data_IF_945625500851
#
_entry.id   IF_945625500851
#
_cell.length_a   1.000
_cell.length_b   1.000
_cell.length_c   1.000
_cell.angle_alpha   90.00
_cell.angle_beta   90.00
_cell.angle_gamma   90.00
#
_symmetry.space_group_name_H-M   'P 1'
#
loop_
_entity.id
_entity.type
_entity.pdbx_description
1 polymer ?
#
# COMPACT_ATOMS: atom_id res chain seq x y z
N UNK A 1 -12.11 3.21 5.17
CA UNK A 1 -12.57 2.65 6.49
C UNK A 1 -11.34 1.92 6.81
N UNK A 2 -10.37 2.68 7.93
CA UNK A 2 -8.84 2.18 8.13
C UNK A 2 -8.99 0.79 8.52
N UNK A 3 -8.27 -0.43 8.03
CA UNK A 3 -8.14 -1.72 8.27
C UNK A 3 -6.99 -1.95 9.29
N UNK A 4 -6.87 -2.63 10.36
CA UNK A 4 -5.42 -2.96 10.86
C UNK A 4 -5.15 -3.87 10.63
N UNK A 5 -4.16 -4.41 9.73
CA UNK A 5 -3.87 -5.74 9.37
C UNK A 5 -2.01 -5.95 10.02
N UNK A 6 -2.19 -7.12 9.87
CA UNK A 6 -0.51 -7.72 10.13
C UNK A 6 0.32 -7.49 9.12
N UNK A 7 1.46 -6.80 9.65
CA UNK A 7 2.66 -6.43 8.61
C UNK A 7 3.61 -5.49 9.33
N UNK A 8 4.59 -5.57 8.66
CA UNK A 8 6.22 -5.15 9.83
C UNK A 8 6.26 -3.81 9.24
N UNK A 9 6.36 -2.83 10.66
CA UNK A 9 6.65 -1.39 10.01
C UNK A 9 8.37 -1.19 9.56
N UNK A 10 8.60 -0.93 8.72
CA UNK A 10 10.51 -1.06 7.88
C UNK A 10 11.59 0.17 9.12
N UNK A 11 10.63 0.68 9.70
CA UNK A 11 11.39 1.72 10.85
C UNK A 11 11.45 1.20 11.86
N UNK A 12 10.50 0.32 12.09
CA UNK A 12 10.77 0.08 13.88
C UNK A 12 10.52 -1.50 14.21
N UNK A 13 10.10 -2.65 13.47
CA UNK A 13 9.58 -3.50 13.35
C UNK A 13 8.57 -4.13 13.73
N UNK A 14 7.66 -3.08 14.22
CA UNK A 14 6.02 -3.52 15.26
C UNK A 14 4.94 -3.91 13.56
N UNK A 15 4.61 -4.91 14.33
CA UNK A 15 3.75 -5.97 13.50
C UNK A 15 2.17 -4.66 13.22
N UNK A 16 1.95 -4.32 14.29
CA UNK A 16 0.81 -3.36 14.00
C UNK A 16 0.51 -2.22 12.82
N UNK A 17 0.49 -2.54 11.91
CA UNK A 17 0.06 -1.68 11.06
C UNK A 17 -1.44 -1.24 10.33
N UNK A 18 -1.81 -0.50 10.07
CA UNK A 18 -2.70 0.32 9.47
C UNK A 18 -2.94 0.87 7.99
N UNK A 19 -3.47 -0.13 7.22
CA UNK A 19 -4.08 0.17 5.52
C UNK A 19 -4.42 1.33 5.60
N UNK A 20 -4.28 2.34 5.01
CA UNK A 20 -5.53 3.44 4.84
C UNK A 20 -5.84 3.56 3.48
N UNK A 21 -5.11 3.26 2.34
CA UNK A 21 -5.66 3.27 1.33
C UNK A 21 -5.24 2.48 0.01
N UNK A 22 -6.18 1.90 -1.09
CA UNK A 22 -5.51 1.01 -2.18
C UNK A 22 -5.43 2.86 -3.23
N UNK A 23 -4.81 2.61 -4.12
CA UNK A 23 -4.72 3.55 -5.18
C UNK A 23 -4.10 2.79 -6.30
N UNK A 24 -5.56 2.78 -7.51
CA UNK A 24 -5.36 1.65 -8.65
C UNK A 24 -4.28 2.67 -9.57
N UNK A 25 -3.36 1.93 -10.31
CA UNK A 25 -2.09 3.10 -11.29
C UNK A 25 -2.84 2.66 -12.54
N UNK A 26 -3.45 3.80 -13.06
CA UNK A 26 -3.90 3.92 -14.73
C UNK A 26 -2.64 4.17 -15.04
N UNK A 27 -2.19 2.97 -15.84
CA UNK A 27 -1.27 2.93 -16.93
C UNK A 27 -1.38 3.90 -18.31
N UNK A 28 -0.62 4.43 -18.83
CA UNK A 28 -1.04 5.08 -20.17
C UNK A 28 -2.01 4.20 -21.03
N UNK A 29 -3.21 4.89 -21.91
CA UNK A 29 -3.79 4.16 -22.74
C UNK A 29 -3.01 3.65 -23.83
N UNK A 30 -2.08 3.68 -23.94
CA UNK A 30 -1.40 2.75 -24.98
C UNK A 30 -1.32 1.20 -23.83
N UNK A 31 -1.25 1.31 -22.88
CA UNK A 31 -0.90 0.03 -22.02
C UNK A 31 -2.16 -0.53 -21.10
N UNK A 32 -3.12 0.16 -21.51
CA UNK A 32 -4.56 -0.25 -20.41
C UNK A 32 -4.89 -1.93 -20.89
N UNK A 33 -4.04 -2.42 -21.48
CA UNK A 33 -4.47 -3.90 -22.14
C UNK A 33 -4.06 -4.86 -21.34
N UNK A 34 -1.91 -4.58 -21.40
CA UNK A 34 -1.33 -5.19 -20.27
C UNK A 34 -1.20 -4.97 -18.90
N UNK A 35 -1.01 -4.08 -19.00
CA UNK A 35 -1.39 -3.50 -17.12
C UNK A 35 -2.44 -3.55 -16.37
N UNK A 36 -3.12 -5.31 -16.14
CA UNK A 36 -4.06 -5.37 -15.41
C UNK A 36 -3.22 -5.46 -13.50
N UNK A 37 -3.71 -4.02 -13.50
CA UNK A 37 -3.84 -3.27 -12.06
C UNK A 37 -2.44 -3.13 -11.24
N UNK A 38 -1.58 -2.72 -11.67
CA UNK A 38 -0.71 -2.06 -10.32
C UNK A 38 -1.50 -1.34 -9.47
N UNK A 39 -1.00 -1.27 -8.14
CA UNK A 39 -1.40 -0.73 -7.04
C UNK A 39 -0.56 0.12 -6.35
N UNK A 40 -0.59 0.77 -5.64
CA UNK A 40 -0.21 1.78 -4.62
C UNK A 40 -0.84 1.09 -3.68
N UNK A 41 -0.75 0.39 -2.42
CA UNK A 41 -1.14 0.41 -1.03
C UNK A 41 -0.02 1.49 0.11
N UNK A 42 -1.23 2.11 1.14
CA UNK A 42 -0.49 3.33 1.50
C UNK A 42 -0.83 2.07 3.05
N UNK A 43 0.04 2.37 3.89
CA UNK A 43 0.27 1.87 5.49
C UNK A 43 0.69 3.05 6.35
N UNK A 44 0.24 2.52 7.43
CA UNK A 44 0.72 3.65 8.61
C UNK A 44 1.27 2.81 9.98
N UNK A 45 2.28 3.03 10.47
CA UNK A 45 2.70 2.56 11.65
C UNK A 45 1.67 3.28 12.62
N UNK A 46 1.34 2.71 13.65
CA UNK A 46 0.46 2.92 14.98
C UNK A 46 1.69 3.81 15.93
N UNK A 47 2.72 2.91 16.13
CA UNK A 47 3.36 3.34 16.95
C UNK A 47 4.33 4.24 16.74
N UNK A 48 5.36 4.26 15.63
CA UNK A 48 6.18 5.35 14.91
C UNK A 48 5.65 6.48 14.20
N UNK A 49 4.27 5.94 13.75
CA UNK A 49 3.82 7.21 12.80
C UNK A 49 4.44 6.97 11.70
N UNK A 50 5.39 6.54 10.93
CA UNK A 50 5.76 6.15 9.66
C UNK A 50 4.81 6.44 8.71
N UNK A 51 4.74 6.22 7.75
CA UNK A 51 4.01 6.51 6.22
C UNK A 51 4.65 5.42 5.80
N UNK A 52 4.17 4.75 4.67
CA UNK A 52 5.08 4.47 3.42
C UNK A 52 4.01 3.59 2.45
N UNK A 53 4.50 3.38 1.35
CA UNK A 53 3.80 3.12 0.37
C UNK A 53 4.30 1.83 -0.23
N UNK A 54 3.50 0.19 -0.60
CA UNK A 54 4.07 -0.79 -1.41
C UNK A 54 3.64 -0.41 -2.94
N UNK A 55 3.90 -1.02 -3.56
CA UNK A 55 3.75 -0.88 -5.23
C UNK A 55 3.51 -2.51 -4.86
N UNK A 56 2.01 -2.93 -5.78
CA UNK A 56 1.87 -4.42 -6.26
C UNK A 56 1.31 -4.68 -7.38
N UNK A 57 1.21 -5.71 -8.04
CA UNK A 57 0.17 -6.20 -9.11
C UNK A 57 -1.09 -7.14 -8.56
N UNK A 58 -2.38 -7.01 -9.03
CA UNK A 58 -3.54 -7.52 -8.69
C UNK A 58 -3.67 -8.57 -9.52
#
# INVERSE_FOLDING_TARGET
MNETMQGECPKCGVTEIIWRERVLLEGSLENYHVMHTEVDDYYECKTCKNNWKEFSYL
#
